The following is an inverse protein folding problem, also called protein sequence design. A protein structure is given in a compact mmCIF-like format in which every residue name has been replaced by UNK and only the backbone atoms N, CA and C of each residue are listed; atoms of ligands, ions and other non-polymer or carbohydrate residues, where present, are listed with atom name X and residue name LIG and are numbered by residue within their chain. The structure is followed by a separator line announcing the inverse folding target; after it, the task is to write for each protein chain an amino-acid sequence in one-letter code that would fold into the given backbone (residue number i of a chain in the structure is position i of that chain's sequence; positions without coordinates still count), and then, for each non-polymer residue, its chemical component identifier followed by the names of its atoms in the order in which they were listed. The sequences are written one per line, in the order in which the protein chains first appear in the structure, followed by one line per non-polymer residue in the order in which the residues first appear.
data_IF_293803359946
#
_entry.id   IF_293803359946
#
_cell.length_a   1.000
_cell.length_b   1.000
_cell.length_c   1.000
_cell.angle_alpha   90.00
_cell.angle_beta   90.00
_cell.angle_gamma   90.00
#
_symmetry.space_group_name_H-M   'P 1'
#
loop_
_entity.id
_entity.type
_entity.pdbx_description
1 polymer ?
#
# COMPACT_ATOMS: atom_id res chain seq x y z
N UNK A 1 -0.79 -12.28 22.80
CA UNK A 1 0.35 -12.15 21.68
C UNK A 1 1.97 -11.65 22.06
N UNK A 2 2.42 -12.07 20.63
CA UNK A 2 4.20 -11.44 21.53
C UNK A 2 4.14 -10.15 20.64
N UNK A 3 5.10 -9.33 21.19
CA UNK A 3 5.96 -8.20 20.67
C UNK A 3 6.16 -7.83 18.76
N UNK A 4 6.85 -8.83 18.27
CA UNK A 4 6.92 -8.83 17.15
C UNK A 4 5.34 -9.01 15.91
N UNK A 5 4.78 -9.98 16.58
CA UNK A 5 3.26 -10.26 16.30
C UNK A 5 2.20 -8.69 16.17
N UNK A 6 2.55 -8.50 17.02
CA UNK A 6 1.34 -6.62 17.22
C UNK A 6 2.24 -5.98 16.60
N UNK A 7 3.55 -5.86 16.11
CA UNK A 7 4.12 -4.74 15.43
C UNK A 7 3.66 -5.17 13.84
N UNK A 8 3.88 -6.60 13.31
CA UNK A 8 3.28 -6.92 12.03
C UNK A 8 1.96 -6.53 11.79
N UNK A 9 1.00 -6.65 12.50
CA UNK A 9 -0.54 -5.85 12.88
C UNK A 9 -0.46 -4.89 12.57
N UNK A 10 -0.08 -3.87 13.52
CA UNK A 10 0.05 -2.55 13.55
C UNK A 10 0.26 -2.16 12.34
N UNK A 11 1.67 -2.65 11.37
CA UNK A 11 1.77 -1.83 10.15
C UNK A 11 0.83 -2.32 9.16
N UNK A 12 0.87 -3.58 9.10
CA UNK A 12 -0.22 -4.43 7.92
C UNK A 12 -1.60 -3.72 8.03
N UNK A 13 -2.38 -3.21 9.54
CA UNK A 13 -3.48 -2.65 9.55
C UNK A 13 -4.15 -1.19 9.91
N UNK A 14 -2.78 -0.97 10.31
CA UNK A 14 -2.75 0.57 10.80
C UNK A 14 -1.84 1.46 9.88
N UNK A 15 -0.67 1.39 9.61
CA UNK A 15 0.02 2.27 9.33
C UNK A 15 -0.17 2.25 8.18
N UNK A 16 -0.16 1.08 6.87
CA UNK A 16 -0.57 0.95 5.97
C UNK A 16 -1.93 2.08 5.40
N UNK A 17 -3.03 1.46 5.76
CA UNK A 17 -4.40 2.26 5.81
C UNK A 17 -3.85 4.17 5.87
N UNK A 18 -3.56 4.28 7.40
CA UNK A 18 -3.19 5.55 7.26
C UNK A 18 -2.26 6.47 6.61
N UNK A 19 -1.00 5.76 6.10
CA UNK A 19 -0.29 6.62 4.99
C UNK A 19 -1.26 6.47 3.64
N UNK A 20 -2.07 5.59 3.27
CA UNK A 20 -2.95 5.61 1.96
C UNK A 20 -3.82 7.02 2.51
N UNK A 21 -4.69 7.10 3.39
CA UNK A 21 -5.24 8.51 3.49
C UNK A 21 -4.48 9.78 3.87
N UNK A 22 -2.99 9.47 4.02
CA UNK A 22 -2.23 10.83 4.06
C UNK A 22 -1.98 11.08 2.54
N UNK A 23 -1.64 9.94 1.37
CA UNK A 23 -1.34 10.87 0.34
C UNK A 23 -2.34 10.97 -0.57
N UNK A 24 -3.62 10.65 -0.02
CA UNK A 24 -4.95 11.49 -1.36
C UNK A 24 -4.77 12.74 -0.38
N UNK A 25 -4.49 13.30 0.49
CA UNK A 25 -4.48 14.54 1.21
C UNK A 25 -3.82 15.47 -0.10
N UNK A 26 -2.42 15.02 -0.61
CA UNK A 26 -1.60 16.10 -1.85
C UNK A 26 -2.60 16.49 -2.91
N UNK A 27 -3.98 16.16 -2.77
CA UNK A 27 -4.81 16.22 -4.33
C UNK A 27 -4.82 15.75 -5.73
N UNK A 28 -5.06 15.72 -6.57
CA UNK A 28 -5.58 15.36 -7.43
C UNK A 28 -4.47 15.48 -9.14
N UNK A 29 -3.05 16.17 -8.67
CA UNK A 29 -2.52 16.97 -9.83
C UNK A 29 -2.02 15.71 -10.66
N UNK A 30 -1.80 15.98 -12.19
CA UNK A 30 -1.19 14.79 -12.79
C UNK A 30 0.52 14.92 -12.29
N UNK A 31 1.20 15.69 -11.68
CA UNK A 31 2.01 15.49 -10.42
C UNK A 31 2.79 14.57 -9.31
N UNK A 32 1.64 14.63 -8.70
CA UNK A 32 0.65 13.54 -7.51
C UNK A 32 1.02 12.24 -8.49
N UNK A 33 0.19 12.09 -9.43
CA UNK A 33 0.15 10.73 -10.13
C UNK A 33 1.88 10.05 -10.54
N UNK A 34 2.41 11.31 -11.39
CA UNK A 34 3.95 10.99 -12.04
C UNK A 34 4.98 10.81 -10.62
N UNK A 35 4.54 11.40 -9.58
CA UNK A 35 5.68 11.73 -8.09
C UNK A 35 4.84 9.88 -7.41
N UNK A 36 4.06 9.02 -7.28
CA UNK A 36 3.01 8.01 -7.04
C UNK A 36 4.09 7.09 -7.88
N UNK A 37 3.61 6.91 -9.05
CA UNK A 37 4.38 5.69 -10.62
C UNK A 37 5.95 5.78 -9.72
N UNK A 38 6.54 7.04 -10.17
CA UNK A 38 7.71 6.54 -9.91
C UNK A 38 8.74 6.16 -8.68
N UNK A 39 7.58 6.85 -7.43
CA UNK A 39 8.36 6.13 -6.08
C UNK A 39 7.98 4.55 -6.13
N UNK A 40 6.61 3.79 -6.85
CA UNK A 40 6.29 2.95 -7.18
C UNK A 40 7.72 1.80 -7.36
N UNK A 41 7.87 2.29 -8.62
CA UNK A 41 9.13 2.05 -9.87
C UNK A 41 10.39 1.51 -8.31
N UNK A 42 10.65 2.91 -7.45
CA UNK A 42 12.08 2.77 -7.31
C UNK A 42 11.53 1.48 -5.89
N UNK A 43 10.42 1.79 -5.01
CA UNK A 43 10.30 0.59 -4.39
C UNK A 43 10.64 -0.22 -4.81
N UNK A 44 10.02 -0.92 -6.01
CA UNK A 44 10.32 -2.50 -6.53
C UNK A 44 11.44 -2.57 -6.88
N UNK A 45 11.78 -1.72 -7.00
CA UNK A 45 13.60 -2.05 -8.00
C UNK A 45 14.61 -1.99 -6.63
N UNK A 46 14.41 -1.04 -5.45
CA UNK A 46 15.16 -1.17 -4.19
C UNK A 46 14.57 -2.67 -3.61
N UNK A 47 13.41 -3.42 -3.42
CA UNK A 47 12.80 -4.41 -3.47
C UNK A 47 13.85 -5.51 -3.43
N UNK A 48 13.85 -5.36 -4.89
CA UNK A 48 14.80 -6.31 -5.62
C UNK A 48 16.34 -6.89 -5.04
N UNK A 49 16.81 -5.59 -5.45
CA UNK A 49 18.11 -4.90 -4.53
C UNK A 49 18.72 -5.64 -3.12
N UNK A 50 17.86 -5.31 -2.39
CA UNK A 50 17.56 -6.14 -1.01
C UNK A 50 17.28 -7.39 -1.12
N UNK A 51 16.26 -8.25 -1.70
CA UNK A 51 16.40 -9.15 -1.76
C UNK A 51 17.46 -10.03 -1.94
N UNK A 52 18.80 -9.51 -3.12
CA UNK A 52 19.38 -9.98 -3.98
C UNK A 52 20.84 -9.85 -2.35
N UNK A 53 20.38 -8.91 -1.94
CA UNK A 53 21.04 -8.98 -0.17
C UNK A 53 21.07 -9.86 0.68
N UNK A 54 20.13 -10.53 0.60
CA UNK A 54 19.19 -11.48 1.55
C UNK A 54 18.81 -10.58 2.77
N UNK A 55 18.46 -9.15 2.62
CA UNK A 55 17.72 -8.56 3.28
C UNK A 55 16.16 -8.76 2.97
N UNK A 56 15.87 -9.47 3.46
CA UNK A 56 14.36 -10.33 2.98
C UNK A 56 13.28 -8.99 4.04
N UNK A 57 13.65 -8.60 5.32
CA UNK A 57 12.71 -8.07 5.98
C UNK A 57 12.02 -6.81 4.91
N UNK A 58 13.48 -5.75 4.65
CA UNK A 58 13.68 -4.81 3.76
C UNK A 58 13.01 -4.49 2.65
N UNK A 59 13.02 -5.76 1.89
CA UNK A 59 12.26 -6.27 0.48
C UNK A 59 10.85 -6.17 0.67
N UNK A 60 10.87 -7.16 1.66
CA UNK A 60 9.13 -7.34 2.25
C UNK A 60 8.58 -5.69 2.57
N UNK A 61 8.96 -5.09 3.27
CA UNK A 61 8.95 -3.90 3.82
C UNK A 61 8.67 -2.34 2.38
N UNK A 62 9.87 -2.70 1.57
CA UNK A 62 9.37 -1.93 0.47
C UNK A 62 8.03 -2.43 -0.63
N UNK A 63 8.44 -3.75 -0.91
CA UNK A 63 6.88 -4.03 -1.49
C UNK A 63 5.31 -3.77 -1.15
N UNK A 64 5.52 -3.61 0.07
CA UNK A 64 4.35 -3.29 0.78
C UNK A 64 3.73 -2.45 0.84
N UNK A 65 5.23 -1.14 0.96
CA UNK A 65 5.00 0.41 0.65
C UNK A 65 4.63 0.90 -0.92
N UNK A 66 4.86 -0.46 -1.93
CA UNK A 66 5.00 -0.17 -3.33
C UNK A 66 3.29 -0.17 -3.47
N UNK A 67 3.03 -1.43 -2.63
CA UNK A 67 1.50 -1.57 -2.89
C UNK A 67 0.52 -0.48 -2.49
N UNK A 68 1.08 -0.09 -1.27
CA UNK A 68 -0.06 1.33 -0.93
C UNK A 68 0.28 2.71 -1.86
N UNK A 69 1.48 2.90 -2.29
CA UNK A 69 1.38 3.53 -3.17
C UNK A 69 1.09 3.65 -4.69
N UNK A 70 1.14 2.12 -5.40
CA UNK A 70 0.03 1.69 -6.05
C UNK A 70 -1.38 1.72 -6.03
N UNK A 71 -1.83 1.60 -5.00
CA UNK A 71 -3.40 1.83 -5.24
C UNK A 71 -3.40 3.63 -4.58
N UNK A 72 -2.84 3.99 -3.91
CA UNK A 72 -2.92 5.30 -4.49
C UNK A 72 -2.90 6.15 -5.27
N UNK A 73 -2.69 5.45 -6.26
CA UNK A 73 -2.08 5.98 -7.50
C UNK A 73 -3.65 5.70 -8.13
N UNK A 74 -4.01 4.74 -8.47
CA UNK A 74 -5.18 4.46 -8.51
C UNK A 74 -6.51 5.35 -8.07
N UNK A 75 -6.62 5.54 -6.69
CA UNK A 75 -7.51 5.66 -6.05
C UNK A 75 -7.49 7.64 -6.68
N UNK A 76 -6.32 8.36 -6.63
CA UNK A 76 -6.08 9.41 -7.13
C UNK A 76 -6.70 9.49 -8.90
N UNK A 77 -6.39 8.87 -9.67
CA UNK A 77 -6.82 8.48 -10.72
C UNK A 77 -8.06 8.36 -11.22
N UNK A 78 -9.08 7.65 -10.26
CA UNK A 78 -10.27 7.20 -10.07
C UNK A 78 -10.89 8.47 -9.85
N UNK A 79 -10.55 9.97 -8.44
CA UNK A 79 -10.87 10.58 -8.08
C UNK A 79 -10.59 12.20 -9.30
N UNK A 80 -9.98 11.61 -9.50
CA UNK A 80 -9.64 12.76 -10.64
C UNK A 80 -10.67 12.50 -12.05
N UNK A 81 -11.18 11.23 -12.12
CA UNK A 81 -11.84 10.82 -13.54
C UNK A 81 -13.75 11.21 -13.06
N UNK A 82 -13.90 10.68 -12.12
CA UNK A 82 -14.98 10.46 -11.13
C UNK A 82 -15.54 11.61 -10.41
N UNK A 83 -15.88 12.71 -10.83
CA UNK A 83 -17.03 13.81 -9.95
C UNK A 83 -18.21 13.33 -9.37
N UNK A 84 -17.87 14.07 -7.64
CA UNK A 84 -19.05 13.56 -7.06
C UNK A 84 -18.60 12.93 -5.14
N UNK A 85 -19.72 13.57 -4.64
CA UNK A 85 -19.50 12.61 -2.85
C UNK A 85 -19.49 11.88 -2.95
N UNK A 86 -20.54 11.09 -3.68
CA UNK A 86 -20.89 9.50 -3.82
C UNK A 86 -19.59 8.25 -3.91
N UNK A 87 -18.70 8.83 -5.09
CA UNK A 87 -17.63 8.26 -5.81
C UNK A 87 -16.60 8.14 -4.95
N UNK A 88 -16.38 9.81 -4.57
CA UNK A 88 -15.08 9.74 -3.67
C UNK A 88 -14.97 8.95 -2.03
N UNK A 89 -16.69 9.24 -1.68
CA UNK A 89 -16.34 7.87 -0.33
C UNK A 89 -16.08 6.51 -0.51
N UNK A 90 -16.18 6.18 -1.78
CA UNK A 90 -16.56 4.64 -1.88
C UNK A 90 -14.98 4.08 -2.08
N UNK A 91 -14.23 5.18 -3.63
CA UNK A 91 -12.65 5.29 -3.91
C UNK A 91 -11.93 4.91 -2.31
N UNK A 92 -11.99 5.95 -1.82
CA UNK A 92 -11.36 5.98 -0.37
C UNK A 92 -11.57 4.63 0.29
N UNK A 93 -13.43 4.01 0.68
CA UNK A 93 -13.20 2.87 1.57
C UNK A 93 -12.40 2.19 0.76
N UNK A 94 -12.90 1.59 -0.34
CA UNK A 94 -12.27 0.83 -1.34
C UNK A 94 -10.64 0.28 -1.01
N UNK A 95 -10.43 1.42 -1.57
CA UNK A 95 -8.91 1.73 -1.32
C UNK A 95 -8.29 1.43 0.33
N UNK A 96 -8.58 1.88 1.41
CA UNK A 96 -8.34 1.42 2.75
C UNK A 96 -8.42 0.56 2.77
N UNK A 97 -9.58 -0.26 2.31
CA UNK A 97 -9.62 -2.24 2.71
C UNK A 97 -8.66 -3.00 1.43
N UNK A 98 -8.41 -2.20 0.60
CA UNK A 98 -7.09 -2.84 -0.43
C UNK A 98 -5.95 -2.98 -0.22
N UNK A 99 -5.38 -1.81 0.58
CA UNK A 99 -4.39 -1.53 1.25
C UNK A 99 -4.01 -3.04 2.30
N UNK A 100 -4.85 -3.43 2.60
CA UNK A 100 -4.60 -5.39 4.09
C UNK A 100 -4.69 -5.93 2.86
N UNK A 101 -4.74 -6.08 1.65
CA UNK A 101 -5.35 -7.09 1.02
C UNK A 101 -4.42 -8.21 0.86
N UNK A 102 -2.82 -8.33 0.60
CA UNK A 102 -1.89 -8.65 0.41
C UNK A 102 -1.27 -9.45 1.47
N UNK A 103 -2.03 -8.73 2.60
CA UNK A 103 -1.49 -9.54 4.26
C UNK A 103 -2.55 -10.37 4.52
N UNK A 104 -3.58 -10.11 3.90
CA UNK A 104 -4.51 -11.35 4.20
C UNK A 104 -4.14 -12.51 3.40
N UNK A 105 -3.92 -12.64 2.30
CA UNK A 105 -3.77 -13.34 1.01
C UNK A 105 -1.95 -14.67 1.76
N UNK A 106 -1.48 -13.64 2.75
CA UNK A 106 -0.29 -14.35 2.90
C UNK A 106 -0.90 -15.10 4.46
N UNK A 107 -1.74 -14.47 5.26
CA UNK A 107 -1.73 -14.89 6.40
C UNK A 107 -2.87 -16.08 6.26
N UNK A 108 -3.74 -15.99 5.28
CA UNK A 108 -4.57 -17.21 5.16
C UNK A 108 -3.52 -18.13 4.53
N UNK A 109 -2.64 -17.97 3.19
CA UNK A 109 -1.19 -18.91 3.03
C UNK A 109 -0.32 -19.70 3.89
N UNK A 110 -0.09 -18.83 5.05
CA UNK A 110 0.81 -19.82 6.03
C UNK A 110 -0.52 -20.13 6.88
N UNK A 111 -1.73 -20.19 6.96
CA UNK A 111 -2.51 -20.97 7.75
C UNK A 111 -2.80 -22.14 7.30
N UNK A 112 -2.64 -22.43 6.18
CA UNK A 112 -3.03 -24.08 4.89
C UNK A 112 -2.02 -24.62 4.45
N UNK A 113 -0.70 -24.24 5.15
CA UNK A 113 0.37 -25.17 4.96
C UNK A 113 0.54 -26.10 6.20
N UNK A 114 0.49 -26.67 6.83
CA UNK A 114 1.01 -27.60 7.93
C UNK A 114 2.24 -26.89 8.60
#
# INVERSE_FOLDING_TARGET
MTAPTLAVFITCFVAAPLLFALLLQFGQSLRVLLSLALSVVVCVVAALLMQAQDRMLSALALLGLSWVLAIAMVAVTLLRRLSGARPRRWIVLIGILATTLPWFGLATARSLIP
#
